data_IF_944843602799
#
_entry.id   IF_944843602799
#
_cell.length_a   1.000
_cell.length_b   1.000
_cell.length_c   1.000
_cell.angle_alpha   90.00
_cell.angle_beta   90.00
_cell.angle_gamma   90.00
#
_symmetry.space_group_name_H-M   'P 1'
#
loop_
_entity.id
_entity.type
_entity.pdbx_description
1 polymer ?
#
# COMPACT_ATOMS: atom_id res chain seq x y z
N UNK A 1 -0.18 -5.64 14.47
CA UNK A 1 -0.30 -5.32 13.15
C UNK A 1 -0.66 -3.56 12.92
N UNK A 2 0.12 -3.18 11.97
CA UNK A 2 0.32 -1.87 11.99
C UNK A 2 -1.06 -1.17 11.43
N UNK A 3 -1.81 -0.14 11.68
CA UNK A 3 -2.01 0.58 10.88
C UNK A 3 -2.04 1.94 10.22
N UNK A 4 -2.04 2.22 9.03
CA UNK A 4 -1.92 3.48 8.40
C UNK A 4 -2.96 4.09 7.53
N UNK A 5 -3.24 5.30 8.02
CA UNK A 5 -3.78 6.35 6.65
C UNK A 5 -3.35 6.60 5.78
N UNK A 6 -3.59 6.56 4.59
CA UNK A 6 -3.64 6.83 3.60
C UNK A 6 -3.88 7.75 2.90
N UNK A 7 -4.60 8.99 3.90
CA UNK A 7 -5.00 10.28 3.31
C UNK A 7 -3.86 11.08 3.68
N UNK A 8 -3.34 10.96 4.99
CA UNK A 8 -2.14 11.79 5.21
C UNK A 8 -1.41 12.50 4.79
N UNK A 9 -1.01 13.58 4.91
CA UNK A 9 -0.40 14.21 4.15
C UNK A 9 -0.65 14.59 2.64
N UNK A 10 0.35 14.54 2.05
CA UNK A 10 -0.17 14.55 0.39
C UNK A 10 -0.87 13.71 0.07
N UNK A 11 -1.48 12.81 1.00
CA UNK A 11 -2.89 11.51 -0.15
C UNK A 11 -2.01 11.05 -1.13
N UNK A 12 -0.90 10.36 -1.20
CA UNK A 12 -0.55 10.48 -2.76
C UNK A 12 -0.16 8.60 -2.96
N UNK A 13 0.56 7.70 -3.70
CA UNK A 13 1.02 6.54 -3.34
C UNK A 13 2.28 6.20 -2.60
N UNK A 14 3.28 7.12 -2.32
CA UNK A 14 4.22 7.33 -1.26
C UNK A 14 4.19 6.46 -0.39
N UNK A 15 2.88 7.06 0.79
CA UNK A 15 2.69 5.80 1.90
C UNK A 15 2.32 4.27 1.99
N UNK A 16 1.75 4.22 0.42
CA UNK A 16 1.53 2.53 0.33
C UNK A 16 3.04 1.90 0.15
N UNK A 17 3.58 2.70 -0.81
CA UNK A 17 5.20 2.23 -1.04
C UNK A 17 6.07 2.14 -0.30
N UNK A 18 6.04 3.19 0.63
CA UNK A 18 7.02 2.79 2.00
C UNK A 18 6.78 1.77 2.93
N UNK A 19 5.20 1.80 3.02
CA UNK A 19 4.70 0.91 4.19
C UNK A 19 4.95 -0.59 3.37
N UNK A 20 4.76 -0.84 2.01
CA UNK A 20 5.31 -2.42 1.20
C UNK A 20 6.81 -2.58 2.00
N UNK A 21 7.45 -1.27 1.21
CA UNK A 21 9.19 -1.50 1.84
C UNK A 21 9.49 -1.93 2.83
N UNK A 22 8.92 -1.43 4.09
CA UNK A 22 9.54 -1.60 5.55
C UNK A 22 8.67 -2.90 5.89
N UNK A 23 7.37 -2.71 5.68
CA UNK A 23 6.66 -4.28 5.70
C UNK A 23 7.26 -5.69 5.42
N UNK A 24 7.86 -5.14 4.24
CA UNK A 24 9.07 -6.03 3.38
C UNK A 24 10.04 -6.63 3.79
N UNK A 25 10.63 -5.59 4.54
CA UNK A 25 12.35 -5.66 5.25
C UNK A 25 11.87 -6.07 6.87
N UNK A 26 10.83 -5.89 7.74
CA UNK A 26 10.44 -5.66 8.92
C UNK A 26 9.93 -7.38 9.18
N UNK A 27 9.24 -8.08 7.84
CA UNK A 27 8.48 -8.76 8.34
C UNK A 27 7.25 -8.63 9.27
N UNK A 28 6.76 -6.94 8.92
CA UNK A 28 5.59 -6.61 9.91
C UNK A 28 4.30 -6.60 8.93
N UNK A 29 2.95 -7.09 9.32
CA UNK A 29 2.04 -6.82 8.78
C UNK A 29 1.96 -5.88 8.82
N UNK A 30 1.06 -4.92 7.67
CA UNK A 30 0.07 -3.88 8.11
C UNK A 30 -1.20 -3.61 7.37
N UNK A 31 -2.18 -2.87 7.79
CA UNK A 31 -2.99 -2.30 6.90
C UNK A 31 -3.27 -0.91 6.68
N UNK A 32 -3.52 -0.72 5.44
CA UNK A 32 -3.85 0.29 4.77
C UNK A 32 -5.12 1.08 4.52
N UNK A 33 -5.83 2.05 5.27
CA UNK A 33 -6.93 2.67 4.56
C UNK A 33 -7.03 3.96 4.13
N UNK A 34 -8.21 4.63 3.29
CA UNK A 34 -8.03 6.00 2.50
C UNK A 34 -7.31 6.02 1.70
N UNK A 35 -6.90 4.92 0.87
CA UNK A 35 -5.56 5.01 0.14
C UNK A 35 -5.74 6.22 -1.34
N UNK A 36 -5.07 7.44 -0.92
CA UNK A 36 -4.80 8.44 -2.08
C UNK A 36 -6.65 8.69 -2.01
N UNK A 37 -6.76 9.24 -1.40
CA UNK A 37 -8.06 9.49 -1.08
C UNK A 37 -9.07 10.96 -1.04
N UNK A 38 -7.74 12.26 -1.14
CA UNK A 38 -7.61 13.03 -1.64
C UNK A 38 -6.94 13.92 -2.80
N UNK A 39 -7.28 11.92 -3.94
CA UNK A 39 -6.61 12.53 -5.42
C UNK A 39 -7.76 12.35 -6.24
N UNK A 40 -8.11 13.45 -7.57
CA UNK A 40 -8.86 12.88 -8.62
C UNK A 40 -9.37 11.53 -8.87
N UNK A 41 -8.61 10.40 -8.73
CA UNK A 41 -8.35 9.51 -9.28
C UNK A 41 -8.01 8.72 -7.93
N UNK A 42 -9.02 8.27 -6.77
CA UNK A 42 -8.51 7.30 -5.34
C UNK A 42 -8.54 6.52 -5.05
N UNK A 43 -7.71 5.70 -4.31
CA UNK A 43 -7.77 4.38 -4.46
C UNK A 43 -6.34 4.06 -4.97
N UNK A 44 -6.21 2.60 -5.43
CA UNK A 44 -4.98 1.88 -6.22
C UNK A 44 -5.36 2.27 -7.69
N UNK A 45 -4.19 2.98 -8.19
CA UNK A 45 -4.03 2.70 -9.92
C UNK A 45 -3.30 1.49 -10.26
N UNK A 46 -2.89 1.29 -11.72
CA UNK A 46 -2.13 0.24 -11.77
C UNK A 46 -0.89 0.16 -11.41
N UNK A 47 -0.27 1.12 -11.10
CA UNK A 47 0.87 1.68 -10.93
C UNK A 47 1.31 0.78 -9.00
N UNK A 48 0.43 1.29 -8.54
CA UNK A 48 0.49 0.74 -7.08
C UNK A 48 -0.16 -0.66 -7.01
N UNK A 49 -1.20 -1.30 -7.89
CA UNK A 49 -1.05 -2.70 -7.74
C UNK A 49 0.05 -3.52 -8.02
N UNK A 50 0.87 -2.68 -9.31
CA UNK A 50 2.01 -3.77 -9.90
C UNK A 50 3.11 -3.26 -8.37
N UNK A 51 2.98 -2.37 -7.45
CA UNK A 51 4.01 -2.66 -6.46
C UNK A 51 3.54 -3.24 -5.13
N UNK A 52 2.13 -3.60 -5.06
CA UNK A 52 1.44 -4.33 -3.74
C UNK A 52 2.08 -5.83 -4.54
N UNK A 53 1.49 -6.11 -6.19
CA UNK A 53 1.91 -7.02 -6.60
C UNK A 53 3.49 -7.74 -6.22
N UNK A 54 4.47 -7.09 -7.09
CA UNK A 54 6.07 -7.15 -6.69
C UNK A 54 6.42 -7.18 -5.21
N UNK A 55 5.75 -6.78 -4.78
CA UNK A 55 6.37 -6.65 -2.55
C UNK A 55 5.63 -8.14 -2.08
N UNK A 56 4.41 -8.49 -2.83
CA UNK A 56 3.75 -10.03 -2.61
C UNK A 56 4.96 -11.08 -2.79
N UNK A 57 5.51 -10.88 -3.95
CA UNK A 57 6.54 -12.05 -4.86
C UNK A 57 8.09 -11.99 -4.01
N UNK A 58 8.17 -11.02 -3.82
CA UNK A 58 9.37 -10.77 -3.15
C UNK A 58 8.88 -11.53 -2.08
N UNK A 59 7.94 -10.95 -0.87
CA UNK A 59 8.22 -11.19 0.73
C UNK A 59 7.47 -12.55 0.48
N UNK A 60 6.83 -13.85 -0.10
CA UNK A 60 5.84 -14.27 -0.16
C UNK A 60 4.66 -13.87 1.07
N UNK A 61 4.40 -12.73 0.86
CA UNK A 61 3.19 -12.29 1.64
C UNK A 61 1.55 -12.58 1.15
N UNK A 62 1.02 -12.54 2.29
CA UNK A 62 -0.46 -12.31 1.35
C UNK A 62 -0.79 -11.00 1.82
N UNK A 63 -1.89 -11.05 0.64
CA UNK A 63 -2.17 -9.66 0.33
C UNK A 63 -3.88 -9.72 -0.01
N UNK A 64 -4.44 -9.08 0.48
CA UNK A 64 -6.27 -8.57 0.25
C UNK A 64 -6.45 -7.29 0.18
N UNK A 65 -7.09 -7.09 -1.38
CA UNK A 65 -7.84 -5.38 -1.75
C UNK A 65 -6.51 -5.14 -2.50
N UNK A 66 -5.81 -6.30 -2.95
CA UNK A 66 -5.22 -5.92 -4.41
C UNK A 66 -5.78 -5.45 -5.84
N UNK A 67 -7.39 -4.78 -5.83
CA UNK A 67 -8.08 -5.09 -7.03
C UNK A 67 -8.62 -3.36 -7.04
N UNK A 68 -9.29 -3.11 -7.97
CA UNK A 68 -9.79 -1.96 -8.41
C UNK A 68 -11.00 -1.09 -7.55
#
# INVERSE_FOLDING_TARGET
MIEIDGSYGEGGGQILRTALSLASLYNMPFRIVNIRKGRKKPGLMPQHLFSVRAAQLVSAAEVTGDHK
#
